data_IF_182602037076
#
_entry.id   IF_182602037076
#
_cell.length_a   1.000
_cell.length_b   1.000
_cell.length_c   1.000
_cell.angle_alpha   90.00
_cell.angle_beta   90.00
_cell.angle_gamma   90.00
#
_symmetry.space_group_name_H-M   'P 1'
#
loop_
_entity.id
_entity.type
_entity.pdbx_description
1 polymer ?
#
# COMPACT_ATOMS: atom_id res chain seq x y z
N UNK A 1 2.77 -8.09 -11.44
CA UNK A 1 3.40 -6.84 -11.06
C UNK A 1 4.91 -6.55 -11.99
N UNK A 2 5.45 -5.33 -12.03
CA UNK A 2 6.27 -5.15 -13.04
C UNK A 2 7.35 -4.40 -12.35
N UNK A 3 8.57 -3.93 -12.34
CA UNK A 3 9.98 -3.17 -12.03
C UNK A 3 9.38 -3.73 -10.26
N UNK A 4 10.14 -2.92 -9.33
CA UNK A 4 10.60 -3.83 -8.03
C UNK A 4 9.49 -4.31 -7.58
N UNK A 5 8.53 -4.76 -8.07
CA UNK A 5 7.22 -5.94 -7.67
C UNK A 5 7.13 -6.64 -8.29
N UNK A 6 7.79 -7.04 -8.95
CA UNK A 6 8.11 -8.11 -10.01
C UNK A 6 8.04 -9.49 -9.16
N UNK A 7 7.35 -10.33 -9.28
CA UNK A 7 6.87 -11.69 -8.64
C UNK A 7 5.78 -11.89 -7.69
N UNK A 8 5.84 -10.48 -7.18
CA UNK A 8 4.65 -9.97 -6.15
C UNK A 8 3.40 -10.42 -6.51
N UNK A 9 2.50 -11.19 -6.03
CA UNK A 9 0.79 -10.86 -6.13
C UNK A 9 0.35 -9.32 -5.26
N UNK A 10 -1.02 -9.25 -5.74
CA UNK A 10 -1.52 -8.00 -4.78
C UNK A 10 -2.50 -7.74 -5.22
N UNK A 11 -3.63 -7.34 -4.56
CA UNK A 11 -5.02 -6.66 -4.66
C UNK A 11 -4.76 -5.28 -4.73
N UNK A 12 -5.32 -4.79 -5.91
CA UNK A 12 -5.21 -3.37 -6.22
C UNK A 12 -6.86 -2.80 -6.63
N UNK A 13 -6.53 -1.23 -5.70
CA UNK A 13 -8.02 -0.71 -6.01
C UNK A 13 -7.34 0.56 -7.43
N UNK A 14 -8.54 1.39 -7.67
CA UNK A 14 -8.81 1.97 -8.45
C UNK A 14 -8.59 3.58 -7.65
N UNK A 15 -7.57 4.05 -8.45
CA UNK A 15 -6.79 5.56 -7.66
C UNK A 15 -7.65 6.64 -8.34
N UNK A 16 -8.28 6.34 -9.27
CA UNK A 16 -9.01 7.82 -10.19
C UNK A 16 -10.07 7.89 -9.82
N UNK A 17 -10.92 6.93 -9.30
CA UNK A 17 -12.06 6.99 -8.52
C UNK A 17 -12.21 7.48 -7.26
N UNK A 18 -10.84 6.81 -6.75
CA UNK A 18 -10.92 6.93 -5.03
C UNK A 18 -10.71 8.23 -4.82
N UNK A 19 -12.05 9.54 -4.10
CA UNK A 19 -11.84 10.43 -3.74
C UNK A 19 -10.60 11.39 -2.89
N UNK A 20 -10.07 10.05 -1.77
CA UNK A 20 -8.62 10.86 -1.14
C UNK A 20 -7.50 10.92 -2.27
N UNK A 21 -7.38 9.45 -3.14
CA UNK A 21 -6.48 10.14 -4.41
C UNK A 21 -6.12 11.35 -4.77
N UNK A 22 -7.52 11.30 -5.42
CA UNK A 22 -8.19 12.28 -6.39
C UNK A 22 -7.20 13.95 -5.71
N UNK A 23 -8.33 13.77 -3.88
CA UNK A 23 -7.92 14.85 -3.26
C UNK A 23 -6.11 15.23 -3.16
N UNK A 24 -5.92 14.13 -3.14
CA UNK A 24 -4.17 14.34 -2.63
C UNK A 24 -3.60 14.74 -3.86
N UNK A 25 -3.70 14.31 -5.11
CA UNK A 25 -3.43 14.26 -6.44
C UNK A 25 -3.41 16.16 -6.98
N UNK A 26 -4.18 16.74 -5.60
CA UNK A 26 -3.71 17.86 -6.29
C UNK A 26 -3.40 18.74 -5.03
N UNK A 27 -2.15 18.48 -4.26
CA UNK A 27 -1.65 18.61 -2.83
C UNK A 27 -0.06 19.08 -3.38
N UNK A 28 0.92 19.33 -2.45
CA UNK A 28 1.97 19.73 -3.08
C UNK A 28 2.84 17.78 -2.11
N UNK A 29 2.48 16.69 -2.24
CA UNK A 29 3.07 15.60 -1.60
C UNK A 29 3.20 14.80 -2.64
N UNK A 30 4.08 13.63 -2.24
CA UNK A 30 3.99 12.17 -3.19
C UNK A 30 3.08 12.02 -4.19
N UNK A 31 2.07 12.66 -3.45
CA UNK A 31 0.88 12.14 -4.53
C UNK A 31 0.67 13.12 -5.70
N UNK A 32 0.70 14.41 -5.50
CA UNK A 32 0.88 15.36 -6.49
C UNK A 32 1.58 14.77 -7.75
N UNK A 33 2.44 14.13 -7.93
CA UNK A 33 3.28 12.94 -8.95
C UNK A 33 2.76 11.32 -8.86
N UNK A 34 1.57 10.97 -8.61
CA UNK A 34 1.07 9.59 -8.49
C UNK A 34 1.36 9.22 -9.79
N UNK A 35 2.35 8.11 -9.65
CA UNK A 35 2.76 7.20 -10.56
C UNK A 35 1.27 6.21 -10.83
N UNK A 36 0.27 5.87 -9.97
CA UNK A 36 -0.94 4.79 -10.20
C UNK A 36 -2.05 5.86 -10.66
N UNK A 37 -1.86 6.71 -10.50
CA UNK A 37 -3.07 7.86 -11.57
C UNK A 37 -2.74 7.75 -12.70
N UNK A 38 -1.08 8.13 -13.05
CA UNK A 38 -0.93 8.28 -14.47
C UNK A 38 -0.79 6.85 -15.23
N UNK A 39 -0.56 5.68 -14.81
CA UNK A 39 -0.48 4.63 -15.27
C UNK A 39 -1.97 4.11 -15.30
N UNK A 40 -3.63 4.38 -14.42
CA UNK A 40 -4.08 3.88 -15.09
C UNK A 40 -5.14 5.24 -15.86
N UNK A 41 -4.63 5.96 -16.12
CA UNK A 41 -4.93 6.79 -17.55
C UNK A 41 -4.26 6.59 -18.74
N UNK A 42 -2.93 6.13 -18.61
CA UNK A 42 -2.35 5.74 -19.55
C UNK A 42 -1.83 3.84 -19.96
N UNK A 43 -0.98 3.38 -19.88
CA UNK A 43 0.06 2.41 -19.87
C UNK A 43 -1.31 1.00 -19.29
N UNK A 44 -1.94 1.45 -18.45
CA UNK A 44 -3.07 0.23 -17.48
C UNK A 44 -4.19 0.74 -17.29
N UNK A 45 -4.84 1.16 -18.29
CA UNK A 45 -6.07 2.03 -18.74
C UNK A 45 -6.60 0.27 -18.40
N UNK A 46 -6.82 -0.42 -18.98
CA UNK A 46 -7.69 -1.68 -18.96
C UNK A 46 -7.73 -2.23 -17.89
N UNK A 47 -6.82 -2.00 -16.95
CA UNK A 47 -6.82 -2.23 -15.59
C UNK A 47 -8.27 -1.55 -14.58
N UNK A 48 -8.81 -0.68 -15.12
CA UNK A 48 -9.43 0.23 -14.66
C UNK A 48 -10.87 -0.51 -14.05
N UNK A 49 -11.45 -1.41 -15.06
CA UNK A 49 -12.79 -1.58 -14.39
C UNK A 49 -12.36 -3.21 -13.40
N UNK A 50 -11.46 -3.76 -13.45
CA UNK A 50 -11.32 -4.96 -12.48
C UNK A 50 -11.09 -3.99 -11.21
N UNK A 51 -10.02 -3.32 -10.99
CA UNK A 51 -9.69 -2.08 -9.58
C UNK A 51 -10.88 -1.51 -9.39
N UNK A 52 -11.69 -1.11 -10.49
CA UNK A 52 -13.06 -0.41 -9.82
C UNK A 52 -13.85 -1.63 -8.73
N UNK A 53 -14.06 -2.77 -9.70
CA UNK A 53 -14.64 -3.53 -9.12
C UNK A 53 -14.06 -3.99 -7.86
N UNK A 54 -13.05 -4.05 -7.44
CA UNK A 54 -12.20 -4.44 -5.95
C UNK A 54 -12.56 -3.64 -5.52
N UNK A 55 -12.81 -2.15 -5.77
CA UNK A 55 -12.89 -0.97 -4.89
C UNK A 55 -14.35 -1.22 -4.56
N UNK A 56 -14.89 -1.38 -4.87
CA UNK A 56 -16.68 -1.31 -4.55
C UNK A 56 -16.61 -2.86 -3.88
N UNK A 57 -16.41 -3.87 -4.27
CA UNK A 57 -16.21 -5.10 -3.43
C UNK A 57 -15.67 -4.75 -1.94
N UNK A 58 -14.93 -4.50 -1.69
CA UNK A 58 -14.24 -4.17 -0.72
C UNK A 58 -14.51 -2.88 0.15
N UNK A 59 -15.40 -1.84 -0.04
CA UNK A 59 -15.84 -0.83 0.54
C UNK A 59 -17.17 -0.80 0.88
N UNK A 60 -17.95 -1.59 0.26
CA UNK A 60 -19.46 -1.26 0.58
C UNK A 60 -20.03 -1.84 1.22
N UNK A 61 -19.95 -3.30 1.87
CA UNK A 61 -20.06 -3.87 2.64
C UNK A 61 -19.35 -5.17 3.22
N UNK A 62 -18.95 -5.81 4.62
CA UNK A 62 -18.28 -6.89 5.17
C UNK A 62 -18.34 -8.09 4.67
N UNK A 63 -17.10 -8.63 3.73
CA UNK A 63 -17.10 -9.51 2.93
C UNK A 63 -17.48 -11.10 3.52
N UNK A 64 -18.32 -11.56 3.00
CA UNK A 64 -19.17 -12.82 3.51
C UNK A 64 -17.36 -14.16 3.64
N UNK A 65 -17.90 -14.79 4.38
CA UNK A 65 -16.90 -16.52 4.41
C UNK A 65 -16.47 -16.47 2.49
N UNK A 66 -17.71 -16.86 1.75
CA UNK A 66 -17.53 -17.11 0.14
C UNK A 66 -17.22 -16.15 -0.79
N UNK A 67 -16.73 -14.93 -0.34
CA UNK A 67 -15.98 -13.55 -0.81
C UNK A 67 -14.83 -13.83 -0.41
N UNK A 68 -14.00 -14.40 0.44
CA UNK A 68 -13.20 -14.08 0.95
C UNK A 68 -12.17 -15.36 -0.12
N UNK A 69 -10.45 -14.66 -1.06
CA UNK A 69 -9.91 -15.39 -1.70
C UNK A 69 -9.06 -16.16 -0.78
N UNK A 70 -8.67 -17.35 -1.73
CA UNK A 70 -7.90 -18.49 -0.97
C UNK A 70 -6.15 -17.82 -1.31
N UNK A 71 -5.52 -17.56 -0.81
CA UNK A 71 -4.43 -16.78 -1.59
C UNK A 71 -3.30 -17.78 -0.68
N UNK A 72 -2.33 -18.61 -1.91
CA UNK A 72 -1.16 -19.59 -1.59
C UNK A 72 0.08 -19.28 -1.38
N UNK A 73 0.02 -17.78 -1.42
CA UNK A 73 1.47 -16.89 -1.29
C UNK A 73 2.34 -16.73 -0.12
N UNK A 74 3.31 -16.86 0.05
CA UNK A 74 4.11 -16.17 1.43
C UNK A 74 4.31 -15.42 1.92
N UNK A 75 4.35 -13.93 0.67
CA UNK A 75 4.21 -12.38 1.04
C UNK A 75 3.35 -12.03 -0.21
N UNK A 76 2.17 -11.11 0.57
CA UNK A 76 1.28 -10.34 -0.68
C UNK A 76 0.63 -9.32 -0.17
N UNK A 77 0.87 -8.44 -1.36
CA UNK A 77 0.90 -7.12 -1.39
C UNK A 77 -0.92 -6.38 -1.01
N UNK A 78 -1.62 -5.63 -0.16
CA UNK A 78 -2.28 -4.77 -0.41
C UNK A 78 -1.61 -3.46 -1.01
N UNK A 79 -2.66 -2.94 -2.12
CA UNK A 79 -2.50 -1.93 -2.34
C UNK A 79 -0.75 -1.85 -2.99
N UNK A 80 -0.66 -2.38 -4.65
CA UNK A 80 0.34 -2.39 -5.46
C UNK A 80 -0.34 -0.76 -6.23
N UNK A 81 -1.00 -0.43 -6.19
CA UNK A 81 -2.16 0.64 -6.60
C UNK A 81 -3.33 0.87 -5.91
N UNK A 82 -3.34 1.88 -5.72
CA UNK A 82 -5.13 2.16 -4.95
C UNK A 82 -4.52 2.87 -3.57
N UNK A 83 -5.56 2.84 -2.53
CA UNK A 83 -5.63 3.64 -1.50
C UNK A 83 -7.21 2.86 -0.39
N UNK A 84 -6.97 3.18 0.58
CA UNK A 84 -7.87 2.63 1.36
C UNK A 84 -9.09 3.66 1.43
N UNK A 85 -10.42 3.05 0.95
CA UNK A 85 -11.45 4.18 0.54
C UNK A 85 -12.12 4.36 2.03
N UNK A 86 -12.62 3.48 3.08
CA UNK A 86 -13.35 3.60 3.93
C UNK A 86 -12.69 2.92 5.18
N UNK A 87 -13.78 2.48 6.29
CA UNK A 87 -13.03 1.52 7.38
C UNK A 87 -13.69 0.13 6.81
N UNK A 88 -14.96 0.05 6.11
CA UNK A 88 -15.05 -1.63 5.98
C UNK A 88 -14.07 -1.85 4.75
N UNK A 89 -13.57 -1.19 3.85
CA UNK A 89 -12.07 -1.20 3.22
C UNK A 89 -11.09 -2.04 3.94
N UNK A 90 -10.30 -1.56 4.70
CA UNK A 90 -9.86 -1.84 5.69
C UNK A 90 -10.31 -3.30 6.63
N UNK A 91 -11.10 -3.14 7.26
CA UNK A 91 -11.65 -4.45 7.96
C UNK A 91 -11.74 -5.80 6.89
N UNK A 92 -12.13 -5.47 5.86
CA UNK A 92 -12.29 -6.59 5.02
C UNK A 92 -10.39 -6.88 4.36
N UNK A 93 -9.92 -6.08 4.48
CA UNK A 93 -8.54 -6.61 4.11
C UNK A 93 -8.13 -7.60 5.61
N UNK A 94 -7.95 -6.65 6.72
CA UNK A 94 -8.50 -8.01 7.49
C UNK A 94 -8.65 -9.23 7.86
N UNK A 95 -9.85 -9.02 7.42
CA UNK A 95 -10.64 -10.47 7.04
C UNK A 95 -9.98 -11.44 5.98
N UNK A 96 -9.45 -10.71 4.86
CA UNK A 96 -8.49 -11.69 4.26
C UNK A 96 -7.43 -11.91 4.58
N UNK A 97 -7.02 -10.95 5.63
CA UNK A 97 -5.88 -11.55 5.82
C UNK A 97 -5.50 -12.73 7.32
N UNK A 98 -6.77 -12.64 8.06
CA UNK A 98 -7.24 -13.47 8.81
C UNK A 98 -7.59 -15.25 7.97
N UNK A 99 -8.47 -15.04 7.11
CA UNK A 99 -8.65 -16.17 6.27
C UNK A 99 -7.19 -16.68 5.83
N UNK A 100 -6.33 -16.18 5.26
CA UNK A 100 -5.35 -16.61 4.97
C UNK A 100 -3.91 -16.53 5.99
N UNK A 101 -3.60 -17.15 7.10
CA UNK A 101 -2.54 -17.18 8.24
C UNK A 101 -1.45 -17.89 7.49
N UNK A 102 -1.00 -18.51 6.87
CA UNK A 102 -0.17 -19.12 6.02
C UNK A 102 0.94 -17.74 5.43
N UNK A 103 -0.17 -16.91 5.28
CA UNK A 103 0.44 -15.68 3.99
C UNK A 103 0.99 -14.81 5.22
N UNK A 104 1.98 -13.92 4.88
CA UNK A 104 2.19 -12.22 5.46
C UNK A 104 1.83 -11.40 4.52
N UNK A 105 1.18 -10.74 5.08
CA UNK A 105 0.11 -9.17 4.28
C UNK A 105 1.23 -8.28 4.72
N UNK A 106 1.01 -7.17 3.30
CA UNK A 106 1.69 -5.82 3.93
C UNK A 106 1.07 -4.90 3.37
N UNK A 107 0.03 -3.79 4.04
CA UNK A 107 -0.59 -3.15 3.74
C UNK A 107 0.08 -1.38 3.77
N UNK A 108 0.55 -0.85 2.67
CA UNK A 108 0.77 0.48 2.29
C UNK A 108 -0.62 1.47 3.03
N UNK A 109 -0.70 2.70 3.47
CA UNK A 109 -1.93 3.75 3.13
C UNK A 109 -1.29 5.14 3.81
N UNK A 110 -1.92 5.57 3.66
CA UNK A 110 -1.81 7.18 4.22
C UNK A 110 -2.71 7.86 5.24
N UNK A 111 -3.78 6.35 4.91
CA UNK A 111 -5.04 7.01 5.99
C UNK A 111 -5.31 6.10 7.35
N UNK A 112 -4.13 7.17 8.24
CA UNK A 112 -3.92 6.88 9.69
C UNK A 112 -5.36 7.12 10.35
N UNK A 113 -6.36 7.78 9.89
CA UNK A 113 -8.03 7.61 10.41
C UNK A 113 -8.89 6.36 10.18
N UNK A 114 -8.19 5.72 9.28
CA UNK A 114 -8.87 4.60 9.40
C UNK A 114 -8.13 3.25 10.24
N UNK A 115 -7.24 3.40 10.51
CA UNK A 115 -6.87 2.32 11.37
C UNK A 115 -6.91 2.73 12.73
N UNK A 116 -7.87 1.38 12.97
CA UNK A 116 -8.48 1.47 14.56
C UNK A 116 -8.78 0.04 14.86
N UNK A 117 -8.57 -0.40 15.85
CA UNK A 117 -8.87 -1.54 17.25
C UNK A 117 -7.76 -2.40 16.38
N UNK A 118 -7.92 -3.77 16.49
CA UNK A 118 -6.51 -4.41 16.45
C UNK A 118 -6.44 -4.99 15.08
N UNK A 119 -5.39 -5.69 14.75
CA UNK A 119 -5.04 -6.13 13.33
C UNK A 119 -4.88 -7.61 13.28
N UNK A 120 -4.71 -8.29 12.14
CA UNK A 120 -4.21 -9.76 12.12
C UNK A 120 -3.05 -9.66 12.37
N UNK A 121 -2.42 -11.00 13.24
CA UNK A 121 -0.95 -10.93 13.29
C UNK A 121 -0.06 -10.95 11.88
N UNK A 122 -0.63 -11.61 10.97
CA UNK A 122 0.01 -11.92 10.17
C UNK A 122 0.22 -10.39 8.68
N UNK A 123 -0.80 -8.91 9.13
CA UNK A 123 -0.73 -8.26 8.36
C UNK A 123 0.24 -7.14 9.29
N UNK A 124 1.13 -6.58 8.24
CA UNK A 124 2.36 -5.97 8.53
C UNK A 124 1.52 -3.87 8.06
N UNK A 125 1.08 -3.46 8.90
CA UNK A 125 0.43 -2.20 8.58
C UNK A 125 2.41 -0.79 8.32
N UNK A 126 2.22 -0.46 7.12
CA UNK A 126 3.04 0.68 6.75
C UNK A 126 2.55 1.92 6.39
N UNK A 127 2.79 3.12 6.79
CA UNK A 127 2.24 4.42 7.19
C UNK A 127 3.18 4.98 5.56
N UNK A 128 2.56 5.33 4.60
CA UNK A 128 3.26 5.73 3.47
C UNK A 128 2.86 7.39 3.60
N UNK A 129 4.45 7.53 4.41
CA UNK A 129 4.28 9.39 4.55
C UNK A 129 4.28 9.85 3.37
N UNK A 130 3.52 10.97 3.43
CA UNK A 130 2.91 11.46 1.56
C UNK A 130 3.87 12.83 1.41
N UNK A 131 4.59 13.31 3.01
CA UNK A 131 5.77 14.72 2.68
C UNK A 131 6.67 13.96 2.52
N UNK A 132 7.00 14.89 1.50
CA UNK A 132 8.63 14.65 0.79
C UNK A 132 9.66 15.00 1.54
N UNK A 133 10.87 14.67 1.62
CA UNK A 133 11.98 15.08 2.42
C UNK A 133 11.63 15.15 4.05
N UNK A 134 10.66 15.41 4.21
CA UNK A 134 10.03 15.21 6.00
C UNK A 134 10.30 13.56 6.29
N UNK A 135 11.70 13.23 6.71
CA UNK A 135 11.52 12.02 7.53
C UNK A 135 11.31 11.49 8.51
N UNK A 136 10.03 10.91 8.83
CA UNK A 136 9.52 10.84 10.49
C UNK A 136 10.74 9.07 10.87
N UNK A 137 11.53 8.98 11.96
CA UNK A 137 12.09 8.29 12.56
C UNK A 137 11.36 7.22 13.16
N UNK A 138 10.00 7.18 13.54
CA UNK A 138 9.73 6.01 13.87
C UNK A 138 7.97 5.78 13.70
N UNK A 139 7.84 5.19 13.13
CA UNK A 139 6.31 4.59 12.98
C UNK A 139 4.77 5.38 13.43
N UNK A 140 3.91 5.78 13.01
CA UNK A 140 2.98 6.86 13.89
C UNK A 140 1.69 5.46 14.85
N UNK A 141 1.71 5.69 15.54
CA UNK A 141 0.90 5.04 16.87
C UNK A 141 -0.19 4.03 16.01
N UNK A 142 -0.16 2.91 15.66
CA UNK A 142 -1.29 1.26 14.96
C UNK A 142 -0.48 1.20 13.80
N UNK A 143 0.97 1.11 13.29
CA UNK A 143 1.35 1.07 12.33
C UNK A 143 2.73 0.31 12.84
N UNK A 144 3.10 -0.67 11.95
CA UNK A 144 4.51 -1.60 12.29
C UNK A 144 5.72 -0.79 11.50
N UNK A 145 5.33 -0.35 10.50
CA UNK A 145 6.45 0.57 9.75
C UNK A 145 6.11 1.89 8.96
N UNK A 146 7.01 2.45 9.16
CA UNK A 146 7.22 3.94 7.95
C UNK A 146 8.12 3.82 7.14
N UNK A 147 6.86 4.13 5.87
CA UNK A 147 7.47 4.24 4.79
C UNK A 147 8.19 6.06 4.06
N UNK A 148 9.19 6.52 4.33
CA UNK A 148 9.57 7.96 3.71
C UNK A 148 9.90 8.01 2.58
N UNK A 149 9.86 9.01 1.89
CA UNK A 149 10.06 9.42 0.29
C UNK A 149 10.75 10.73 0.26
N UNK A 150 12.09 10.75 -0.53
CA UNK A 150 13.16 11.85 0.07
C UNK A 150 13.60 11.80 -1.79
N UNK A 151 13.27 13.22 -2.21
CA UNK A 151 14.00 13.57 -3.36
C UNK A 151 15.59 13.70 -3.67
N UNK A 152 16.50 14.63 -2.67
CA UNK A 152 17.95 14.50 -2.25
C UNK A 152 18.41 13.15 -1.88
N UNK A 153 19.39 12.51 -2.31
CA UNK A 153 20.38 11.48 -1.91
C UNK A 153 20.62 11.46 -0.08
N UNK A 154 20.14 10.62 0.19
CA UNK A 154 20.58 10.34 1.82
C UNK A 154 21.82 9.31 2.06
N UNK A 155 22.29 9.60 3.03
CA UNK A 155 23.24 7.77 3.40
C UNK A 155 22.61 7.07 4.26
N UNK A 156 21.09 7.29 4.47
CA UNK A 156 20.62 6.31 5.54
C UNK A 156 19.33 5.83 4.59
N UNK A 157 19.64 5.74 3.11
CA UNK A 157 18.34 5.48 2.40
C UNK A 157 18.46 3.59 2.73
N UNK A 158 17.59 3.02 2.57
CA UNK A 158 17.57 1.59 3.02
C UNK A 158 16.44 0.86 1.84
N UNK A 159 15.62 1.56 1.05
CA UNK A 159 15.09 0.98 -0.59
C UNK A 159 15.60 1.36 -1.53
N UNK A 160 17.03 1.13 -2.11
CA UNK A 160 17.73 1.56 -3.24
C UNK A 160 17.11 1.04 -4.65
N UNK A 161 16.57 0.51 -4.78
CA UNK A 161 15.90 0.39 -6.10
C UNK A 161 15.62 -1.64 -6.25
N UNK A 162 16.13 -2.06 -5.42
CA UNK A 162 16.08 -3.57 -5.13
C UNK A 162 14.48 -4.22 -5.55
N UNK A 163 15.13 -5.13 -6.26
CA UNK A 163 13.30 -6.08 -6.32
C UNK A 163 12.86 -6.33 -4.72
N UNK A 164 11.52 -6.08 -4.56
CA UNK A 164 10.88 -6.30 -3.28
C UNK A 164 11.25 -8.08 -2.88
N UNK A 165 10.83 -8.93 -4.12
CA UNK A 165 11.19 -10.38 -3.20
C UNK A 165 12.41 -10.87 -3.35
N UNK A 166 13.58 -9.96 -3.49
CA UNK A 166 14.53 -10.52 -2.89
C UNK A 166 14.96 -9.65 -1.39
N UNK A 167 14.20 -8.59 -1.65
CA UNK A 167 14.48 -7.48 -0.25
C UNK A 167 14.19 -7.96 0.84
N UNK A 168 12.64 -8.16 0.82
CA UNK A 168 11.57 -8.25 2.02
C UNK A 168 11.25 -7.83 3.04
N UNK A 169 12.13 -6.34 3.44
CA UNK A 169 12.38 -5.46 4.40
C UNK A 169 11.15 -5.26 4.58
N UNK A 170 9.94 -4.54 4.15
CA UNK A 170 8.59 -4.43 4.12
C UNK A 170 7.80 -5.72 4.56
N UNK A 171 8.25 -6.64 4.50
CA UNK A 171 7.23 -8.22 4.78
C UNK A 171 7.61 -9.01 5.70
N UNK A 172 8.59 -8.61 6.63
CA UNK A 172 8.99 -8.89 7.53
C UNK A 172 8.69 -7.89 8.67
N UNK A 173 8.40 -8.53 9.84
CA UNK A 173 8.22 -7.74 11.20
C UNK A 173 9.57 -7.56 11.83
N UNK A 174 10.10 -8.30 11.62
CA UNK A 174 11.66 -8.20 12.20
C UNK A 174 12.54 -7.08 11.15
N UNK A 175 13.37 -6.24 10.93
CA UNK A 175 14.21 -5.49 10.19
C UNK A 175 13.61 -4.11 10.59
N UNK A 176 13.82 -3.71 9.83
CA UNK A 176 14.13 -1.86 9.94
C UNK A 176 12.06 -1.24 10.01
N UNK A 177 11.82 -0.74 10.83
CA UNK A 177 11.06 0.06 11.32
C UNK A 177 10.59 1.36 10.74
N UNK A 178 11.60 2.01 9.74
CA UNK A 178 11.84 2.79 9.11
C UNK A 178 12.59 2.58 7.89
N UNK A 179 11.69 3.15 6.44
CA UNK A 179 12.11 2.83 5.26
C UNK A 179 12.29 4.08 4.67
N UNK A 180 13.56 4.25 4.04
CA UNK A 180 13.62 5.45 3.20
C UNK A 180 13.92 5.10 1.63
N UNK A 181 13.21 5.81 0.85
CA UNK A 181 13.09 5.20 -0.62
C UNK A 181 13.57 6.93 -1.32
N UNK A 182 14.55 6.86 -1.86
CA UNK A 182 14.97 8.33 -3.34
C UNK A 182 13.99 8.00 -4.19
N UNK A 183 12.64 8.95 -4.29
CA UNK A 183 12.14 8.56 -5.43
C UNK A 183 12.59 10.20 -6.81
N UNK A 184 12.52 9.72 -7.62
CA UNK A 184 12.52 10.93 -8.68
C UNK A 184 10.82 11.66 -9.07
N UNK A 185 11.03 12.39 -8.33
CA UNK A 185 9.74 13.74 -8.75
C UNK A 185 9.75 13.93 -10.40
N UNK A 186 9.04 13.90 -11.01
CA UNK A 186 8.51 14.77 -12.02
C UNK A 186 8.21 15.73 -12.33
N UNK A 187 8.60 16.73 -12.05
CA UNK A 187 8.01 17.96 -12.11
C UNK A 187 6.92 18.46 -13.78
#
# INVERSE_FOLDING_TARGET
MTGKLTGFKAINTNTVTNKFCQKMNKTDSICGSCYSMAMLQGSRKNCQPAWQNNSEVLSQAPLTARQLPVINERFFRFHGHGELINRTHFENLCRIAEHNPATTFALWTKRRNLIRGDKPSNLILIYSNPTVDRVLSKPPKGFDKVFNNVAAPRTNENCTGQKCADCLECYRFEGSSVIIERVKIRH
#
